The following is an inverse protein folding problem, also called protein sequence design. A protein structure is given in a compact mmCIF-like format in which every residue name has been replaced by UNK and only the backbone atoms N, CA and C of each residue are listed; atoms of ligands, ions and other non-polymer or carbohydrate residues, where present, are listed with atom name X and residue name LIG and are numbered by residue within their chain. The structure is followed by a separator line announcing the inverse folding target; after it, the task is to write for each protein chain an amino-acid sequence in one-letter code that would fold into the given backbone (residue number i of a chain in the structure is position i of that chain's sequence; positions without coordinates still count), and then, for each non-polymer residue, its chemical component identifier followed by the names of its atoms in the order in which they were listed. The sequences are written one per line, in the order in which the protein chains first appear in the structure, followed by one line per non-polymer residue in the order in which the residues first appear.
data_IF_980529313581
#
_entry.id   IF_980529313581
#
_cell.length_a   1.000
_cell.length_b   1.000
_cell.length_c   1.000
_cell.angle_alpha   90.00
_cell.angle_beta   90.00
_cell.angle_gamma   90.00
#
_symmetry.space_group_name_H-M   'P 1'
#
loop_
_entity.id
_entity.type
_entity.pdbx_description
1 polymer ?
#
# COMPACT_ATOMS: atom_id res chain seq x y z
N UNK A 1 -4.98 5.03 -22.64
CA UNK A 1 -5.48 4.07 -21.67
C UNK A 1 -4.89 4.16 -20.36
N UNK A 2 -5.65 2.76 -19.74
CA UNK A 2 -5.20 3.14 -17.94
C UNK A 2 -3.81 2.62 -17.75
N UNK A 3 -2.75 2.02 -18.79
CA UNK A 3 -1.59 1.54 -18.33
C UNK A 3 -0.59 2.78 -18.26
N UNK A 4 -0.97 3.58 -19.58
CA UNK A 4 -0.11 4.76 -19.82
C UNK A 4 -0.52 5.98 -18.87
N UNK A 5 -1.98 6.26 -18.63
CA UNK A 5 -2.25 7.40 -17.81
C UNK A 5 -1.87 6.92 -15.90
N UNK A 6 -2.28 5.75 -15.78
CA UNK A 6 -1.94 5.43 -14.10
C UNK A 6 -0.56 5.35 -14.45
N UNK A 7 0.44 5.19 -14.89
CA UNK A 7 1.88 5.31 -14.99
C UNK A 7 2.59 6.98 -14.58
N UNK A 8 1.77 7.67 -15.00
CA UNK A 8 2.14 9.21 -14.37
C UNK A 8 2.14 9.73 -13.14
N UNK A 9 1.01 8.98 -12.25
CA UNK A 9 1.37 9.47 -10.89
C UNK A 9 2.66 8.57 -10.12
N UNK A 10 2.92 7.32 -10.76
CA UNK A 10 4.07 6.51 -9.92
C UNK A 10 4.89 7.52 -10.36
N UNK A 11 5.43 7.72 -11.63
CA UNK A 11 6.19 8.39 -12.21
C UNK A 11 6.36 9.98 -11.39
N UNK A 12 5.24 10.74 -11.48
CA UNK A 12 5.04 12.00 -10.48
C UNK A 12 5.78 11.77 -8.77
N UNK A 13 5.51 11.20 -8.15
CA UNK A 13 6.03 10.36 -7.02
C UNK A 13 7.25 9.65 -6.94
N UNK A 14 8.09 9.22 -8.08
CA UNK A 14 9.50 8.42 -8.30
C UNK A 14 10.26 9.69 -8.37
N UNK A 15 9.77 10.95 -9.00
CA UNK A 15 10.05 12.13 -9.74
C UNK A 15 10.91 13.09 -8.56
N UNK A 16 9.20 13.38 -7.63
CA UNK A 16 9.32 13.98 -6.73
C UNK A 16 10.70 13.95 -5.55
N UNK A 17 11.27 15.21 -5.31
CA UNK A 17 12.48 15.42 -4.65
C UNK A 17 11.80 16.26 -3.59
N UNK A 18 10.69 16.88 -2.97
CA UNK A 18 10.13 17.34 -2.07
C UNK A 18 9.70 16.06 -0.65
N UNK A 19 10.16 16.78 0.17
CA UNK A 19 9.16 16.04 1.52
C UNK A 19 8.21 15.41 1.28
N UNK A 20 7.96 14.46 1.36
CA UNK A 20 6.71 13.00 1.19
C UNK A 20 6.48 12.72 2.05
N UNK A 21 5.80 12.75 2.99
CA UNK A 21 4.86 11.94 4.09
C UNK A 21 3.42 11.27 3.84
N UNK A 22 3.33 10.13 4.24
CA UNK A 22 2.95 9.34 4.16
C UNK A 22 1.57 8.53 4.65
N UNK A 23 0.16 8.58 4.86
CA UNK A 23 -0.68 7.95 6.19
C UNK A 23 -1.50 6.69 5.59
N UNK A 24 -1.56 5.94 5.72
CA UNK A 24 -2.12 4.62 5.08
C UNK A 24 -3.11 4.27 5.89
N UNK A 25 -4.64 4.84 5.67
CA UNK A 25 -5.59 4.93 6.06
C UNK A 25 -6.28 3.44 6.76
N UNK A 26 -6.48 2.56 5.66
CA UNK A 26 -7.45 1.55 5.50
C UNK A 26 -6.69 1.04 4.50
N UNK A 27 -7.24 0.78 3.03
CA UNK A 27 -7.19 -0.56 1.72
C UNK A 27 -5.48 0.26 1.00
N UNK A 28 -4.63 -0.18 1.24
CA UNK A 28 -3.70 -0.49 0.43
C UNK A 28 -3.27 -2.04 -0.77
N UNK A 29 -3.64 -2.25 -1.48
CA UNK A 29 -3.64 -3.18 -2.49
C UNK A 29 -2.46 -3.06 -3.70
N UNK A 30 -2.07 -4.11 -3.81
CA UNK A 30 -1.25 -4.52 -5.12
C UNK A 30 -0.50 -3.13 -5.58
N UNK A 31 -0.40 -2.78 -7.05
CA UNK A 31 0.21 -1.34 -7.70
C UNK A 31 -0.49 -0.18 -7.25
N UNK A 32 -2.00 -0.29 -6.46
CA UNK A 32 -2.29 0.97 -6.36
C UNK A 32 -1.35 1.40 -4.62
N UNK A 33 -1.18 1.01 -3.51
CA UNK A 33 -0.13 1.08 -2.50
C UNK A 33 1.13 1.32 -2.81
N UNK A 34 1.75 0.80 -3.99
CA UNK A 34 3.16 1.24 -4.90
C UNK A 34 2.71 3.02 -5.02
N UNK A 35 2.08 3.12 -6.00
CA UNK A 35 1.84 4.62 -6.71
C UNK A 35 1.60 5.17 -5.55
N UNK A 36 0.45 4.99 -4.46
CA UNK A 36 -0.06 6.01 -3.45
C UNK A 36 1.33 6.60 -2.52
N UNK A 37 2.71 6.95 -2.99
CA UNK A 37 3.74 7.57 -2.24
C UNK A 37 4.37 6.57 -1.23
N UNK A 38 4.40 5.28 -1.73
CA UNK A 38 4.82 4.33 -0.90
C UNK A 38 6.85 4.37 -0.54
N UNK A 39 7.05 3.71 0.43
CA UNK A 39 8.57 3.88 0.60
C UNK A 39 9.73 3.73 -0.54
N UNK A 40 9.20 2.37 -1.29
CA UNK A 40 9.64 2.24 -2.59
C UNK A 40 10.00 3.13 -3.87
N UNK A 41 8.64 4.04 -3.49
CA UNK A 41 8.60 5.68 -4.79
C UNK A 41 9.53 6.47 -3.92
N UNK A 42 10.17 6.58 -2.70
CA UNK A 42 11.36 7.55 -1.95
C UNK A 42 10.35 8.33 -1.31
N UNK A 43 9.01 7.61 -0.59
CA UNK A 43 8.30 8.13 0.69
C UNK A 43 9.33 8.34 1.29
N UNK A 44 9.39 9.53 2.02
CA UNK A 44 10.32 9.63 3.32
C UNK A 44 9.70 9.00 4.63
N UNK A 45 8.67 9.79 4.30
CA UNK A 45 8.16 8.95 6.36
C UNK A 45 6.90 8.40 5.79
N UNK A 46 6.54 7.60 5.65
CA UNK A 46 5.16 6.43 5.86
C UNK A 46 4.39 5.23 6.88
N UNK A 47 3.60 6.22 7.43
CA UNK A 47 3.02 5.70 8.51
C UNK A 47 2.14 4.83 8.28
N UNK A 48 1.28 3.57 9.27
CA UNK A 48 -0.34 3.51 8.83
C UNK A 48 -1.00 3.57 9.82
N UNK A 49 -2.45 3.52 10.21
CA UNK A 49 -3.71 3.04 11.09
C UNK A 49 -3.29 1.82 11.19
N UNK A 50 -3.60 0.76 12.68
CA UNK A 50 -4.23 -0.32 12.93
C UNK A 50 -5.01 -0.64 12.26
N UNK A 51 -5.88 0.14 11.34
CA UNK A 51 -6.96 -0.41 10.47
C UNK A 51 -6.71 -0.77 9.17
N UNK A 52 -5.28 -0.01 9.10
CA UNK A 52 -4.89 -0.69 7.42
C UNK A 52 -4.62 -2.06 7.05
N UNK A 53 -5.14 -2.40 5.59
CA UNK A 53 -5.29 -3.93 5.36
C UNK A 53 -3.54 -3.63 4.11
N UNK A 54 -2.54 -4.15 4.06
CA UNK A 54 -1.76 -4.22 3.16
C UNK A 54 -1.28 -5.33 2.82
N UNK A 55 -1.80 -5.43 1.25
CA UNK A 55 -1.45 -6.94 0.77
C UNK A 55 -1.11 -6.53 -0.76
N UNK A 56 -0.86 -7.68 -1.74
CA UNK A 56 -0.87 -7.97 -2.79
C UNK A 56 -2.04 -7.55 -3.39
N UNK A 57 -3.33 -8.18 -3.02
CA UNK A 57 -4.73 -7.93 -3.52
C UNK A 57 -5.63 -8.35 -2.31
N UNK A 58 -6.74 -7.74 -2.71
CA UNK A 58 -7.80 -7.78 -1.82
C UNK A 58 -8.31 -9.34 -1.45
N UNK A 59 -8.84 -9.88 -0.15
CA UNK A 59 -8.90 -11.45 0.47
C UNK A 59 -9.49 -12.13 -0.18
N UNK A 60 -10.92 -11.77 -0.82
CA UNK A 60 -11.48 -12.17 -1.95
C UNK A 60 -10.67 -13.08 -2.96
N UNK A 61 -10.29 -11.61 -3.58
CA UNK A 61 -9.24 -12.43 -4.75
C UNK A 61 -8.00 -13.24 -4.62
N UNK A 62 -7.65 -12.95 -3.36
CA UNK A 62 -6.65 -14.19 -3.23
C UNK A 62 -7.23 -15.30 -2.76
N UNK A 63 -8.25 -15.85 -2.30
CA UNK A 63 -8.47 -16.91 -1.59
C UNK A 63 -9.44 -17.25 -2.87
N UNK A 64 -10.07 -16.72 -3.75
CA UNK A 64 -10.51 -17.29 -5.24
C UNK A 64 -9.50 -18.02 -6.17
N UNK A 65 -7.93 -17.70 -5.93
CA UNK A 65 -7.21 -18.13 -6.49
C UNK A 65 -6.04 -19.09 -5.77
N UNK A 66 -5.83 -18.73 -4.68
CA UNK A 66 -5.60 -19.78 -3.66
C UNK A 66 -5.67 -21.20 -3.02
N UNK A 67 -7.42 -21.00 -3.43
CA UNK A 67 -8.21 -22.16 -2.87
C UNK A 67 -9.16 -22.60 -3.90
N UNK A 68 -8.91 -22.16 -5.09
CA UNK A 68 -9.96 -22.36 -6.41
C UNK A 68 -10.37 -23.61 -6.42
N UNK A 69 -9.14 -24.53 -5.94
CA UNK A 69 -9.85 -26.34 -5.97
C UNK A 69 -10.62 -26.50 -5.35
N UNK A 70 -10.57 -26.11 -4.50
CA UNK A 70 -11.06 -26.74 -2.68
C UNK A 70 -13.10 -25.82 -2.95
N UNK A 71 -12.76 -24.78 -3.33
CA UNK A 71 -14.23 -24.14 -3.83
C UNK A 71 -14.69 -24.87 -4.87
N UNK A 72 -14.18 -25.20 -5.70
CA UNK A 72 -15.40 -26.00 -6.98
C UNK A 72 -15.22 -27.21 -6.62
N UNK A 73 -14.63 -27.76 -5.14
CA UNK A 73 -15.08 -29.56 -5.37
C UNK A 73 -16.35 -29.07 -4.17
N UNK A 74 -16.49 -27.95 -3.36
CA UNK A 74 -18.10 -27.59 -2.63
C UNK A 74 -19.19 -27.69 -3.63
N UNK A 75 -20.04 -28.41 -3.47
CA UNK A 75 -21.49 -28.45 -4.85
C UNK A 75 -22.68 -27.87 -3.76
N UNK A 76 -22.78 -27.55 -2.60
CA UNK A 76 -23.03 -26.76 -1.63
C UNK A 76 -23.05 -24.87 -2.08
N UNK A 77 -23.83 -24.33 -2.62
CA UNK A 77 -23.58 -22.71 -2.52
C UNK A 77 -23.46 -22.41 -1.21
N UNK A 78 -24.58 -22.91 -0.15
CA UNK A 78 -24.03 -22.02 1.28
C UNK A 78 -22.91 -22.50 1.83
N UNK A 79 -22.18 -23.61 2.02
CA UNK A 79 -21.39 -24.12 1.96
C UNK A 79 -19.48 -23.47 2.07
N UNK A 80 -20.19 -23.44 0.39
CA UNK A 80 -18.99 -22.44 -0.39
C UNK A 80 -18.67 -20.70 -0.09
N UNK A 81 -20.03 -20.49 -0.14
CA UNK A 81 -19.91 -18.99 0.59
C UNK A 81 -19.35 -18.89 2.03
N UNK A 82 -19.59 -19.85 2.77
CA UNK A 82 -19.13 -20.01 4.02
C UNK A 82 -17.71 -20.08 4.32
N UNK A 83 -17.19 -21.19 3.54
CA UNK A 83 -15.64 -21.26 3.18
C UNK A 83 -15.35 -20.31 2.86
N UNK A 84 -15.51 -19.52 1.94
CA UNK A 84 -15.05 -18.14 0.95
C UNK A 84 -14.64 -17.08 2.32
N UNK A 85 -15.98 -17.12 3.21
CA UNK A 85 -15.66 -15.90 4.04
C UNK A 85 -14.89 -16.02 5.14
N UNK A 86 -14.66 -17.32 5.86
CA UNK A 86 -13.78 -17.78 6.68
C UNK A 86 -12.43 -17.49 5.97
N UNK A 87 -12.29 -17.92 5.14
CA UNK A 87 -11.14 -18.24 4.73
C UNK A 87 -10.60 -16.42 4.55
N UNK A 88 -11.20 -15.39 3.44
CA UNK A 88 -11.13 -14.31 3.89
C UNK A 88 -10.65 -13.91 5.22
N UNK A 89 -11.72 -13.90 5.71
CA UNK A 89 -10.95 -13.39 7.66
C UNK A 89 -10.13 -13.69 8.21
N UNK A 90 -9.47 -15.43 7.88
CA UNK A 90 -7.83 -15.49 7.97
C UNK A 90 -6.78 -15.19 7.38
N UNK A 91 -7.02 -15.03 5.70
CA UNK A 91 -6.32 -14.21 5.24
C UNK A 91 -6.08 -13.11 5.61
N UNK A 92 -7.01 -12.14 5.72
CA UNK A 92 -7.04 -10.50 6.36
C UNK A 92 -6.22 -10.70 7.44
N UNK A 93 -6.81 -11.88 8.45
CA UNK A 93 -5.85 -11.55 10.33
C UNK A 93 -4.37 -11.53 9.97
N UNK A 94 -4.34 -12.88 8.77
CA UNK A 94 -2.47 -13.37 8.56
C UNK A 94 -1.79 -12.13 7.92
N UNK A 95 -2.20 -11.92 6.65
CA UNK A 95 -1.43 -11.23 5.68
C UNK A 95 -2.03 -9.77 5.54
N UNK A 96 -3.55 -9.22 5.70
CA UNK A 96 -3.65 -8.23 5.00
C UNK A 96 -3.64 -7.21 6.65
N UNK A 97 -2.58 -7.03 7.00
CA UNK A 97 -2.27 -6.34 8.18
C UNK A 97 -0.64 -5.16 8.13
N UNK A 98 -1.16 -3.97 8.78
CA UNK A 98 0.13 -3.30 8.44
C UNK A 98 1.42 -3.51 8.96
N UNK A 99 0.98 -4.43 10.51
CA UNK A 99 2.09 -5.38 10.94
C UNK A 99 3.18 -6.09 10.10
N UNK A 100 2.72 -6.42 9.02
CA UNK A 100 3.34 -6.95 7.68
C UNK A 100 4.57 -6.60 7.12
N UNK A 101 4.10 -5.53 6.65
CA UNK A 101 4.29 -4.45 6.03
C UNK A 101 5.69 -3.78 6.49
N UNK A 102 5.83 -3.49 8.20
CA UNK A 102 6.43 -2.77 9.59
C UNK A 102 7.58 -3.73 9.55
N UNK A 103 7.48 -5.24 9.33
CA UNK A 103 8.20 -5.87 9.62
C UNK A 103 9.68 -5.66 8.48
N UNK A 104 9.07 -5.59 7.57
CA UNK A 104 10.07 -5.48 6.28
C UNK A 104 10.72 -3.86 6.06
N UNK A 105 10.15 -2.76 6.88
CA UNK A 105 10.88 -1.08 6.82
C UNK A 105 10.02 -0.61 6.19
N UNK A 106 8.89 -1.34 5.51
CA UNK A 106 8.44 -0.34 4.38
C UNK A 106 7.42 0.55 5.04
N UNK A 107 6.92 0.63 6.28
CA UNK A 107 6.47 1.57 6.78
C UNK A 107 7.24 2.38 7.98
N UNK A 108 7.56 3.13 8.30
CA UNK A 108 8.12 3.66 9.79
C UNK A 108 8.03 3.50 10.77
N UNK A 109 6.23 3.48 11.08
CA UNK A 109 5.30 3.59 12.65
C UNK A 109 3.97 3.09 12.23
N UNK A 110 3.06 1.96 12.96
CA UNK A 110 2.05 2.19 13.01
C UNK A 110 1.17 2.76 14.24
N UNK A 111 0.64 3.90 13.47
CA UNK A 111 0.24 4.90 14.93
C UNK A 111 -0.87 5.31 14.75
N UNK A 112 -1.63 5.59 15.95
CA UNK A 112 -3.23 5.88 16.54
C UNK A 112 -3.51 6.77 15.73
N UNK A 113 -4.96 6.89 15.28
CA UNK A 113 -5.17 7.99 14.16
C UNK A 113 -5.91 9.15 14.54
N UNK A 114 -5.28 9.31 16.32
CA UNK A 114 -5.63 10.96 16.64
C UNK A 114 -4.14 11.57 17.01
N UNK A 115 -3.10 10.81 16.77
CA UNK A 115 -2.00 10.72 16.28
C UNK A 115 -1.29 11.51 15.43
N UNK A 116 -2.16 11.04 14.48
CA UNK A 116 -1.64 11.46 12.82
C UNK A 116 -0.91 12.86 12.61
N UNK A 117 -1.67 13.57 13.28
CA UNK A 117 -1.73 15.36 13.28
C UNK A 117 -0.02 15.53 13.50
N UNK A 118 -0.23 15.25 14.81
CA UNK A 118 1.63 15.07 15.77
C UNK A 118 2.70 14.46 15.19
N UNK A 119 2.12 13.63 14.16
CA UNK A 119 3.07 13.01 13.66
C UNK A 119 3.49 13.15 12.51
N UNK A 120 2.50 13.92 11.69
CA UNK A 120 2.88 14.39 10.24
C UNK A 120 3.74 15.92 10.51
N UNK A 121 3.20 16.40 11.34
CA UNK A 121 3.67 18.15 11.65
C UNK A 121 5.50 17.29 12.34
N UNK A 122 5.29 16.29 13.20
CA UNK A 122 7.39 15.98 13.47
C UNK A 122 8.24 15.91 12.22
N UNK A 123 7.36 15.04 11.01
CA UNK A 123 7.86 14.68 10.04
C UNK A 123 8.09 15.30 9.45
N UNK A 124 7.47 16.45 8.95
CA UNK A 124 7.83 17.50 8.17
C UNK A 124 8.53 18.57 8.91
N UNK A 125 9.13 18.64 9.86
CA UNK A 125 9.56 19.22 10.84
C UNK A 125 11.20 18.58 10.62
N UNK A 126 11.50 17.33 10.57
CA UNK A 126 12.39 16.92 10.05
C UNK A 126 13.29 16.82 8.92
N UNK A 127 11.62 16.91 8.05
CA UNK A 127 12.45 16.88 6.82
C UNK A 127 12.51 18.38 5.81
N UNK A 128 12.53 19.24 6.72
CA UNK A 128 12.55 20.60 6.44
C UNK A 128 13.87 20.86 5.51
N UNK A 129 14.51 20.28 5.79
CA UNK A 129 16.09 20.81 5.08
C UNK A 129 16.90 19.40 4.31
N UNK A 130 15.31 18.80 3.85
CA UNK A 130 15.17 18.21 2.37
C UNK A 130 16.30 17.87 1.59
N UNK A 131 17.43 17.70 0.75
CA UNK A 131 17.99 18.03 -0.86
C UNK A 131 17.84 16.74 -1.02
N UNK A 132 17.44 16.62 -2.12
CA UNK A 132 18.11 15.14 -3.02
C UNK A 132 18.20 15.59 -4.82
N UNK A 133 18.77 14.59 -5.16
CA UNK A 133 19.01 15.13 -6.76
C UNK A 133 18.65 13.85 -7.33
N UNK A 134 18.42 14.70 -8.85
CA UNK A 134 18.21 13.37 -9.59
C UNK A 134 19.36 13.31 -10.88
N UNK A 135 19.59 12.30 -11.82
CA UNK A 135 20.70 12.03 -12.38
C UNK A 135 20.33 13.55 -13.48
N UNK A 136 21.24 14.20 -13.99
CA UNK A 136 21.37 14.81 -14.96
C UNK A 136 20.48 14.27 -16.17
N UNK A 137 20.00 15.70 -16.72
CA UNK A 137 19.12 14.96 -17.83
C UNK A 137 18.61 16.41 -18.38
N UNK A 138 17.98 16.37 -19.65
CA UNK A 138 17.80 17.77 -20.71
C UNK A 138 16.38 18.13 -19.82
N UNK A 139 15.48 16.85 -19.93
CA UNK A 139 14.04 16.50 -19.65
C UNK A 139 13.94 15.33 -18.88
N UNK A 140 12.77 15.23 -18.33
CA UNK A 140 12.08 13.40 -18.68
C UNK A 140 11.13 13.36 -19.56
N UNK A 141 11.71 11.74 -19.53
CA UNK A 141 10.10 10.92 -20.37
C UNK A 141 9.07 10.49 -20.16
N UNK A 142 8.19 11.00 -19.23
CA UNK A 142 6.96 10.41 -18.56
C UNK A 142 6.41 10.15 -19.84
N UNK A 143 5.98 8.64 -19.04
CA UNK A 143 4.40 8.30 -20.20
C UNK A 143 3.56 9.28 -20.66
N UNK A 144 2.68 8.83 -22.07
CA UNK A 144 1.77 10.45 -22.47
C UNK A 144 1.12 9.27 -23.15
#
# INVERSE_FOLDING_TARGET
GIIVHGAKLLFAYGEATVPKVTVVLRKAYGGAYDVMGSKHLRGDINYAWPTAEIAVMGPKGAIEILHNKEISAITDDKERVAFIKQKEEEYKNKFASPYVAAKYGYLDDVIEPRNTRFRVIRALQSLATKKDTLPPKKHANIPL
#
